data_IF_470467157149
#
_entry.id   IF_470467157149
#
_cell.length_a   1.000
_cell.length_b   1.000
_cell.length_c   1.000
_cell.angle_alpha   90.00
_cell.angle_beta   90.00
_cell.angle_gamma   90.00
#
_symmetry.space_group_name_H-M   'P 1'
#
loop_
_entity.id
_entity.type
_entity.pdbx_description
1 polymer ?
#
# COMPACT_ATOMS: atom_id res chain seq x y z
N UNK A 1 11.15 15.35 5.92
CA UNK A 1 10.50 14.19 5.54
C UNK A 1 9.70 15.04 4.30
N UNK A 2 9.96 14.64 3.41
CA UNK A 2 9.09 14.80 2.20
C UNK A 2 7.63 13.76 1.89
N UNK A 3 7.05 14.03 1.23
CA UNK A 3 6.04 12.67 0.37
C UNK A 3 5.95 13.13 -1.16
N UNK A 4 5.94 12.17 -1.87
CA UNK A 4 6.21 12.56 -2.88
C UNK A 4 5.55 11.23 -4.27
N UNK A 5 5.34 11.13 -5.51
CA UNK A 5 5.19 10.16 -6.11
C UNK A 5 6.67 9.48 -6.37
N UNK A 6 6.52 8.64 -6.35
CA UNK A 6 7.42 7.58 -6.69
C UNK A 6 8.55 8.13 -8.03
N UNK A 7 9.64 7.65 -7.99
CA UNK A 7 10.41 7.84 -9.48
C UNK A 7 11.11 6.37 -9.60
N UNK A 8 12.17 6.86 -10.79
CA UNK A 8 12.65 5.78 -11.02
C UNK A 8 13.68 5.48 -10.03
N UNK A 9 14.39 6.59 -10.09
CA UNK A 9 15.35 6.31 -8.70
C UNK A 9 14.96 5.61 -7.48
N UNK A 10 13.81 5.45 -7.01
CA UNK A 10 13.61 4.70 -5.82
C UNK A 10 13.66 3.46 -6.25
N UNK A 11 13.15 2.95 -7.08
CA UNK A 11 13.07 1.22 -7.24
C UNK A 11 13.95 0.73 -6.89
N UNK A 12 15.21 0.46 -6.49
CA UNK A 12 16.11 -0.26 -5.34
C UNK A 12 15.41 -0.43 -4.19
N UNK A 13 15.07 0.87 -3.41
CA UNK A 13 14.62 0.48 -1.96
C UNK A 13 13.21 0.42 -2.19
N UNK A 14 12.28 0.84 -2.82
CA UNK A 14 10.59 0.23 -3.42
C UNK A 14 10.89 -1.49 -3.08
N UNK A 15 11.88 -2.06 -4.29
CA UNK A 15 12.30 -3.70 -3.88
C UNK A 15 12.90 -4.35 -2.68
N UNK A 16 13.21 -3.33 -2.06
CA UNK A 16 14.14 -3.59 -0.42
C UNK A 16 13.07 -3.57 0.38
N UNK A 17 12.04 -2.69 0.37
CA UNK A 17 10.98 -2.29 1.04
C UNK A 17 10.06 -3.45 0.58
N UNK A 18 9.96 -3.93 -0.62
CA UNK A 18 8.96 -5.17 -1.07
C UNK A 18 9.23 -6.17 -0.05
N UNK A 19 10.37 -6.36 -0.32
CA UNK A 19 11.08 -7.33 0.92
C UNK A 19 10.57 -7.68 2.17
N UNK A 20 10.59 -6.78 2.81
CA UNK A 20 10.41 -6.58 4.19
C UNK A 20 9.00 -6.90 4.60
N UNK A 21 8.14 -6.48 3.39
CA UNK A 21 6.08 -6.41 3.77
C UNK A 21 6.32 -8.34 3.11
N UNK A 22 7.09 -8.94 2.00
CA UNK A 22 6.80 -10.12 2.02
C UNK A 22 7.11 -11.27 2.77
N UNK A 23 8.18 -11.00 3.74
CA UNK A 23 8.87 -11.32 4.76
C UNK A 23 7.59 -11.61 5.90
N UNK A 24 7.08 -10.67 6.16
CA UNK A 24 6.41 -10.33 7.24
C UNK A 24 5.02 -11.82 6.60
N UNK A 25 4.91 -11.49 5.58
CA UNK A 25 3.54 -11.88 4.81
C UNK A 25 3.65 -13.77 4.62
N UNK A 26 5.00 -13.77 4.83
CA UNK A 26 5.49 -15.41 4.76
C UNK A 26 5.27 -15.85 5.87
N UNK A 27 6.02 -15.09 7.16
CA UNK A 27 5.81 -15.93 8.26
C UNK A 27 4.21 -15.61 8.90
N UNK A 28 3.34 -14.90 8.29
CA UNK A 28 1.94 -15.10 8.38
C UNK A 28 1.44 -16.16 7.85
N UNK A 29 1.62 -16.45 6.38
CA UNK A 29 0.85 -17.42 5.73
C UNK A 29 2.35 -17.82 4.63
N UNK A 30 2.59 -18.79 5.28
CA UNK A 30 3.66 -19.86 4.37
C UNK A 30 2.92 -20.94 3.70
N UNK A 31 2.00 -20.90 3.73
CA UNK A 31 1.37 -21.59 2.42
C UNK A 31 0.54 -20.90 1.24
N UNK A 32 1.17 -19.67 1.58
CA UNK A 32 0.27 -18.45 -0.11
C UNK A 32 2.17 -17.85 -0.20
N UNK A 33 2.68 -17.02 0.62
CA UNK A 33 4.16 -16.16 0.19
C UNK A 33 5.14 -17.25 0.38
N UNK A 34 6.34 -17.10 -0.59
CA UNK A 34 7.27 -17.44 -0.76
C UNK A 34 8.34 -16.89 -0.26
N UNK A 35 9.25 -16.94 0.69
CA UNK A 35 9.84 -15.70 1.24
C UNK A 35 11.27 -15.79 0.55
N UNK A 36 12.25 -14.77 0.21
CA UNK A 36 12.99 -14.51 -0.26
C UNK A 36 12.94 -14.41 -1.95
N UNK A 37 11.35 -14.00 -2.49
CA UNK A 37 11.09 -14.03 -3.73
C UNK A 37 10.70 -11.97 -3.61
N UNK A 38 10.61 -12.21 -4.87
CA UNK A 38 10.52 -9.98 -5.14
C UNK A 38 8.77 -10.15 -5.69
N UNK A 39 8.29 -8.91 -5.78
CA UNK A 39 6.61 -8.77 -5.89
C UNK A 39 6.50 -8.82 -6.93
N UNK A 40 7.82 -7.76 -7.89
CA UNK A 40 8.00 -7.01 -8.68
C UNK A 40 9.66 -7.17 -9.03
N UNK A 41 9.46 -7.35 -10.83
CA UNK A 41 11.28 -6.99 -10.94
C UNK A 41 11.16 -5.30 -11.59
N UNK A 42 12.41 -5.28 -11.58
CA UNK A 42 12.83 -3.27 -11.82
C UNK A 42 12.18 -3.04 -13.10
N UNK A 43 11.58 -4.10 -14.32
CA UNK A 43 10.92 -3.58 -15.59
C UNK A 43 9.60 -3.43 -15.04
N UNK A 44 8.90 -4.28 -14.20
CA UNK A 44 7.57 -4.45 -14.41
C UNK A 44 7.96 -2.84 -13.05
N UNK A 45 8.07 -2.58 -12.26
CA UNK A 45 8.41 -1.62 -11.46
C UNK A 45 8.25 -0.22 -12.57
N UNK A 46 9.33 -0.13 -13.40
CA UNK A 46 9.23 0.81 -14.17
C UNK A 46 8.42 0.63 -14.85
N UNK A 47 7.54 -0.12 -15.51
CA UNK A 47 6.03 -0.01 -16.23
C UNK A 47 5.18 0.46 -15.23
N UNK A 48 4.81 0.30 -13.76
CA UNK A 48 3.86 0.60 -13.04
C UNK A 48 4.00 2.04 -12.72
N UNK A 49 5.23 2.70 -12.31
CA UNK A 49 5.55 3.97 -12.50
C UNK A 49 4.76 5.19 -13.78
N UNK A 50 4.72 4.28 -14.67
CA UNK A 50 4.30 5.14 -16.00
C UNK A 50 2.45 5.11 -16.08
N UNK A 51 1.95 4.00 -14.61
CA UNK A 51 0.59 4.01 -14.96
C UNK A 51 -0.17 5.06 -13.75
N UNK A 52 -1.01 5.80 -14.67
CA UNK A 52 -1.56 6.82 -13.49
C UNK A 52 -2.64 6.46 -12.85
N UNK A 53 -3.21 5.64 -13.26
CA UNK A 53 -4.37 4.85 -12.40
C UNK A 53 -4.00 3.83 -11.38
N UNK A 54 -2.76 4.03 -11.28
CA UNK A 54 -1.69 3.33 -10.01
C UNK A 54 -0.91 3.47 -9.36
N UNK A 55 -0.83 4.75 -8.71
CA UNK A 55 0.36 5.54 -7.90
C UNK A 55 1.02 5.17 -7.02
N UNK A 56 2.01 5.26 -7.26
CA UNK A 56 3.00 4.96 -6.04
C UNK A 56 3.71 6.36 -5.17
N UNK A 57 3.40 6.41 -4.31
CA UNK A 57 3.90 7.50 -3.21
C UNK A 57 4.58 7.08 -2.13
N UNK A 58 5.66 7.83 -1.87
CA UNK A 58 6.68 7.69 -0.81
C UNK A 58 7.34 8.17 0.09
N UNK A 59 7.52 8.16 1.05
CA UNK A 59 7.84 8.95 1.95
C UNK A 59 9.27 8.88 2.32
N UNK A 60 10.19 10.24 2.05
CA UNK A 60 11.84 10.42 1.59
C UNK A 60 12.31 11.41 2.61
N UNK A 61 13.49 11.07 2.91
CA UNK A 61 14.08 11.52 4.03
C UNK A 61 15.20 13.07 3.66
N UNK A 62 16.06 13.48 4.45
CA UNK A 62 16.16 14.59 3.63
C UNK A 62 17.58 14.62 2.71
N UNK A 63 18.23 13.18 2.99
CA UNK A 63 18.51 13.06 1.58
C UNK A 63 18.00 12.45 0.15
N UNK A 64 16.78 12.59 0.68
CA UNK A 64 15.58 12.26 -0.62
C UNK A 64 15.44 10.30 -0.68
N UNK A 65 15.98 9.84 -0.18
CA UNK A 65 16.09 8.54 0.37
C UNK A 65 14.64 7.88 0.44
N UNK A 66 13.96 6.92 0.02
CA UNK A 66 13.02 5.77 0.42
C UNK A 66 12.65 5.56 1.80
N UNK A 67 12.04 6.06 2.46
CA UNK A 67 11.80 5.18 3.75
C UNK A 67 10.49 4.45 4.12
N UNK A 68 9.70 4.46 2.92
CA UNK A 68 8.33 3.92 2.89
C UNK A 68 7.70 4.52 1.84
N UNK A 69 6.85 3.91 1.33
CA UNK A 69 5.67 3.72 0.43
C UNK A 69 4.41 3.13 0.63
N UNK A 70 3.28 3.65 -0.25
CA UNK A 70 2.04 3.30 -0.45
C UNK A 70 1.97 3.51 -1.89
N UNK A 71 1.24 1.81 -2.25
CA UNK A 71 1.31 1.49 -3.71
C UNK A 71 -0.49 1.82 -3.21
N UNK A 72 -0.95 2.14 -4.39
CA UNK A 72 -2.37 2.72 -4.93
C UNK A 72 -2.71 2.08 -5.97
N UNK A 73 -3.92 1.91 -6.14
CA UNK A 73 -5.03 1.74 -7.17
C UNK A 73 -5.80 2.43 -7.36
N UNK A 74 -6.62 3.57 -8.07
CA UNK A 74 -7.56 3.74 -8.51
C UNK A 74 -8.57 3.33 -9.10
N UNK A 75 -9.87 2.52 -8.25
CA UNK A 75 -10.86 2.01 -8.71
C UNK A 75 -12.29 2.57 -8.80
N UNK A 76 -12.68 1.72 -9.83
CA UNK A 76 -14.28 2.50 -10.01
C UNK A 76 -14.98 1.13 -9.97
N UNK A 77 -16.33 1.40 -9.62
CA UNK A 77 -17.01 0.39 -9.40
C UNK A 77 -17.83 -0.38 -11.04
N UNK A 78 -17.41 -1.38 -10.83
CA UNK A 78 -18.14 -1.71 -12.58
C UNK A 78 -19.72 -1.09 -12.48
N UNK A 79 -20.05 -0.78 -13.69
CA UNK A 79 -21.30 -0.25 -13.85
C UNK A 79 -22.41 -1.75 -13.54
N UNK A 80 -23.33 -1.31 -12.81
CA UNK A 80 -24.43 -1.95 -12.37
C UNK A 80 -25.94 -1.09 -12.05
N UNK A 81 -27.09 -1.52 -12.08
CA UNK A 81 -27.83 -1.23 -11.68
C UNK A 81 -28.46 -0.99 -10.52
N UNK A 82 -27.83 -2.14 -9.86
CA UNK A 82 -27.97 -2.02 -8.08
C UNK A 82 -26.71 -1.31 -7.36
N UNK A 83 -25.83 -0.58 -8.03
CA UNK A 83 -24.91 0.16 -7.17
C UNK A 83 -25.01 0.75 -7.14
N UNK A 84 -24.13 2.03 -6.31
CA UNK A 84 -24.06 3.40 -6.87
C UNK A 84 -23.19 3.68 -6.92
N UNK A 85 -22.81 4.60 -8.50
CA UNK A 85 -21.14 4.66 -8.66
C UNK A 85 -20.38 5.25 -8.13
N UNK A 86 -19.23 5.27 -7.50
CA UNK A 86 -18.34 5.60 -7.14
C UNK A 86 -16.70 5.36 -7.21
N UNK A 87 -15.58 6.20 -6.98
CA UNK A 87 -14.51 5.70 -7.11
C UNK A 87 -14.24 5.60 -5.69
N UNK A 88 -12.74 4.89 -5.56
CA UNK A 88 -12.32 4.24 -4.46
C UNK A 88 -10.85 3.98 -4.39
N UNK A 89 -9.96 4.73 -3.97
CA UNK A 89 -8.79 4.95 -3.89
C UNK A 89 -8.05 3.19 -3.25
N UNK A 90 -7.34 2.78 -3.52
CA UNK A 90 -7.00 1.41 -2.84
C UNK A 90 -5.75 1.70 -2.59
N UNK A 91 -5.28 1.07 -1.15
CA UNK A 91 -3.73 0.81 -1.22
C UNK A 91 -3.86 -0.58 -1.26
N UNK A 92 -2.90 -0.79 -2.41
CA UNK A 92 -2.75 -2.55 -2.37
C UNK A 92 -1.30 -2.85 -1.60
N UNK A 93 -0.96 -1.40 -1.40
CA UNK A 93 0.45 -1.91 -0.10
C UNK A 93 1.04 -0.65 0.64
N UNK A 94 1.49 -0.75 2.10
CA UNK A 94 1.88 -0.10 2.82
C UNK A 94 2.63 -0.39 3.93
N UNK A 95 4.40 0.39 3.49
CA UNK A 95 4.91 -0.11 4.08
C UNK A 95 5.78 1.43 4.67
N UNK A 96 6.64 0.96 6.07
CA UNK A 96 7.76 1.68 6.39
C UNK A 96 8.96 1.52 6.75
N UNK A 97 9.78 1.26 6.30
CA UNK A 97 11.15 0.85 6.56
C UNK A 97 11.55 0.35 8.19
N UNK A 98 11.72 -0.91 8.52
CA UNK A 98 12.13 -1.30 9.81
C UNK A 98 12.74 -0.17 10.39
N UNK A 99 14.19 0.53 9.69
CA UNK A 99 14.84 1.19 10.59
C UNK A 99 14.06 2.41 10.80
N UNK A 100 13.25 2.88 9.93
CA UNK A 100 12.65 4.15 10.58
C UNK A 100 11.63 4.29 11.29
N UNK A 101 10.73 3.18 11.49
CA UNK A 101 9.39 2.85 12.38
C UNK A 101 9.71 4.01 13.49
N UNK A 102 8.29 4.27 13.91
CA UNK A 102 8.64 5.55 15.28
C UNK A 102 8.50 6.70 14.94
N UNK A 103 8.88 7.29 13.55
CA UNK A 103 8.74 8.82 13.25
C UNK A 103 7.47 8.85 12.65
N UNK A 104 6.70 8.45 13.10
CA UNK A 104 4.69 9.00 12.52
C UNK A 104 5.35 8.66 10.90
N UNK A 105 6.05 7.97 10.18
CA UNK A 105 6.04 8.02 8.57
C UNK A 105 4.83 7.58 7.99
N UNK A 106 4.16 6.34 8.81
CA UNK A 106 3.02 5.37 7.93
C UNK A 106 1.83 6.30 8.30
N UNK A 107 2.05 6.76 9.11
CA UNK A 107 0.66 8.16 9.83
C UNK A 107 0.79 9.23 8.24
N UNK A 108 1.79 9.44 8.25
CA UNK A 108 2.25 11.11 6.92
C UNK A 108 1.80 10.03 6.05
N UNK A 109 1.92 8.95 5.29
CA UNK A 109 1.71 8.25 4.60
C UNK A 109 0.57 8.14 3.89
N UNK A 110 -0.48 7.94 4.76
CA UNK A 110 -1.89 6.91 5.16
C UNK A 110 -2.27 8.86 4.75
N UNK A 111 -2.08 9.90 5.82
CA UNK A 111 -2.75 10.66 5.53
C UNK A 111 -2.63 12.10 3.80
N UNK A 112 -0.97 11.72 3.31
CA UNK A 112 -1.26 11.81 2.43
C UNK A 112 -1.81 11.24 1.23
N UNK A 113 -2.03 9.97 1.28
CA UNK A 113 -3.25 9.52 0.68
C UNK A 113 -4.56 9.62 0.20
N UNK A 114 -4.76 9.86 1.60
CA UNK A 114 -6.53 10.08 1.72
C UNK A 114 -6.61 11.74 1.34
N UNK A 115 -5.86 12.66 1.03
CA UNK A 115 -5.55 14.10 0.66
C UNK A 115 -5.18 13.75 -1.30
N UNK A 116 -4.46 13.00 -1.11
CA UNK A 116 -4.83 12.68 -3.11
C UNK A 116 -6.35 11.42 -3.58
N UNK A 117 -6.71 11.02 -2.23
CA UNK A 117 -7.89 10.57 -2.74
C UNK A 117 -8.67 11.57 -2.73
N UNK A 118 -9.25 12.59 -1.96
CA UNK A 118 -9.98 13.55 -2.36
C UNK A 118 -9.95 14.42 -3.39
N UNK A 119 -8.63 14.65 -3.84
CA UNK A 119 -8.32 15.14 -5.24
C UNK A 119 -8.67 14.82 -6.55
N UNK A 120 -8.43 13.25 -6.23
CA UNK A 120 -9.27 12.53 -7.26
C UNK A 120 -10.56 12.51 -7.27
N UNK A 121 -11.20 12.95 -6.48
CA UNK A 121 -13.04 12.45 -6.18
C UNK A 121 -13.36 11.48 -5.58
N UNK A 122 -12.36 10.37 -4.66
CA UNK A 122 -12.89 9.39 -4.11
C UNK A 122 -13.41 9.49 -3.06
N UNK A 123 -14.53 8.35 -3.12
CA UNK A 123 -15.63 8.78 -2.12
C UNK A 123 -14.58 7.94 -0.38
N UNK A 124 -13.96 7.05 -1.06
CA UNK A 124 -13.42 6.11 0.17
C UNK A 124 -11.86 5.86 -0.23
N UNK A 125 -11.21 5.34 0.93
CA UNK A 125 -9.83 4.94 0.64
C UNK A 125 -9.93 3.21 1.20
N UNK A 126 -9.44 2.33 0.51
CA UNK A 126 -9.60 1.20 1.13
C UNK A 126 -8.11 0.25 0.82
N UNK A 127 -8.20 -0.48 2.05
CA UNK A 127 -7.04 -1.63 1.74
C UNK A 127 -7.77 -2.95 2.40
N UNK A 128 -6.80 -3.87 1.89
CA UNK A 128 -7.05 -5.47 2.60
C UNK A 128 -5.76 -5.69 4.05
N UNK A 129 -5.80 -6.48 5.12
CA UNK A 129 -5.33 -6.50 5.59
C UNK A 129 -5.16 -8.30 6.25
N UNK A 130 -4.20 -8.47 6.14
CA UNK A 130 -4.16 -10.23 6.47
C UNK A 130 -4.23 -10.76 7.85
N UNK A 131 -5.00 -10.84 8.43
CA UNK A 131 -5.66 -11.96 9.72
C UNK A 131 -4.25 -11.93 10.12
N UNK A 132 -4.13 -12.23 11.57
CA UNK A 132 -2.47 -12.18 11.75
C UNK A 132 -1.49 -11.10 11.84
N UNK A 133 -1.60 -10.16 10.94
CA UNK A 133 -0.57 -9.16 10.70
C UNK A 133 -1.21 -7.91 12.05
N UNK A 134 -1.31 -8.10 13.10
CA UNK A 134 -1.53 -7.51 14.12
C UNK A 134 -1.34 -6.23 14.24
N UNK A 135 0.10 -5.97 14.31
CA UNK A 135 0.41 -4.69 14.18
C UNK A 135 0.13 -3.66 12.61
N UNK A 136 -0.23 -4.22 11.67
CA UNK A 136 -0.82 -3.76 11.02
C UNK A 136 -2.58 -3.20 10.75
N UNK A 137 -3.26 -4.51 11.32
CA UNK A 137 -4.59 -3.90 12.05
C UNK A 137 -4.76 -2.90 13.32
N UNK A 138 -3.92 -2.82 13.83
CA UNK A 138 -4.02 -1.60 15.49
C UNK A 138 -3.62 -0.48 14.55
N UNK A 139 -2.59 -0.54 13.45
CA UNK A 139 -2.44 0.88 12.57
C UNK A 139 -3.25 1.61 12.11
N UNK A 140 -4.03 0.40 11.39
CA UNK A 140 -5.07 1.07 10.67
C UNK A 140 -6.14 1.33 10.77
N UNK A 141 -6.43 0.74 12.43
CA UNK A 141 -7.67 1.02 13.55
C UNK A 141 -7.76 1.99 14.05
N UNK A 142 -6.18 2.97 14.55
CA UNK A 142 -5.78 3.77 15.25
C UNK A 142 -5.93 5.16 14.15
N UNK A 143 -5.91 4.88 12.29
CA UNK A 143 -5.80 5.48 11.92
C UNK A 143 -7.63 6.07 11.62
N UNK A 144 -8.47 4.77 11.85
CA UNK A 144 -9.98 5.34 11.75
C UNK A 144 -10.27 4.56 10.88
N UNK A 145 -9.48 3.71 9.79
CA UNK A 145 -10.71 2.46 9.35
C UNK A 145 -11.37 1.31 10.13
N UNK A 146 -12.25 1.13 9.07
CA UNK A 146 -13.03 -0.14 9.69
C UNK A 146 -13.68 -0.91 8.95
N UNK A 147 -13.56 -2.21 9.46
CA UNK A 147 -13.61 -3.23 8.37
C UNK A 147 -15.68 -3.14 7.46
N UNK A 148 -15.28 -2.93 6.26
CA UNK A 148 -15.95 -2.98 5.08
C UNK A 148 -16.60 -4.50 4.64
N UNK A 149 -15.72 -5.24 5.26
CA UNK A 149 -16.23 -6.57 4.67
C UNK A 149 -15.30 -7.71 4.99
N UNK A 150 -15.93 -8.93 4.67
CA UNK A 150 -14.61 -9.51 5.40
C UNK A 150 -14.39 -10.89 3.92
N UNK A 151 -13.35 -11.82 4.11
CA UNK A 151 -12.96 -12.78 3.37
C UNK A 151 -12.67 -13.48 3.94
N UNK A 152 -13.38 -14.90 3.83
CA UNK A 152 -13.13 -16.31 4.77
C UNK A 152 -13.03 -17.17 3.11
N UNK A 153 -12.01 -18.14 3.67
CA UNK A 153 -11.57 -19.35 3.79
C UNK A 153 -11.63 -20.57 3.79
N UNK A 154 -12.02 -21.62 3.36
CA UNK A 154 -12.12 -23.01 3.75
C UNK A 154 -11.03 -23.48 3.11
N UNK A 155 -10.33 -24.39 3.53
CA UNK A 155 -8.95 -24.90 2.68
C UNK A 155 -9.14 -26.38 2.74
N UNK A 156 -9.32 -27.25 1.48
CA UNK A 156 -10.05 -28.33 1.32
C UNK A 156 -8.52 -29.31 1.52
#
# INVERSE_FOLDING_TARGET
MNIRKAEEKDIPRLLALLGQVLQIHAEIRPDIFIPGTTKYTVCELAALLQQEDKPIYVAVDEDDVCMGYAFCQLKEQPFSTNMVPFKSLFIDDLCVDKQARGQHIGESLFDYVKQQAKALGCYEVTLNVWAGNTSAERFYEKMGLKTKERQMEYIL
#
